data_IF_539458764554
#
_entry.id   IF_539458764554
#
_cell.length_a   1.000
_cell.length_b   1.000
_cell.length_c   1.000
_cell.angle_alpha   90.00
_cell.angle_beta   90.00
_cell.angle_gamma   90.00
#
_symmetry.space_group_name_H-M   'P 1'
#
loop_
_entity.id
_entity.type
_entity.pdbx_description
1 polymer ?
#
# COMPACT_ATOMS: atom_id res chain seq x y z
N UNK A 1 20.26 11.67 -10.38
CA UNK A 1 19.79 12.66 -9.52
C UNK A 1 19.04 13.82 -9.58
N UNK A 2 18.15 14.66 -9.37
CA UNK A 2 17.48 16.21 -9.70
C UNK A 2 18.08 16.98 -8.84
N UNK A 3 19.66 16.60 -7.50
CA UNK A 3 20.04 17.04 -7.27
C UNK A 3 19.01 17.92 -5.87
N UNK A 4 18.15 17.25 -5.58
CA UNK A 4 17.49 17.63 -4.61
C UNK A 4 17.77 17.07 -2.90
N UNK A 5 17.94 18.19 -1.66
CA UNK A 5 18.14 17.22 -0.13
C UNK A 5 17.09 15.54 0.22
N UNK A 6 18.29 15.22 0.25
CA UNK A 6 17.53 13.84 0.68
C UNK A 6 17.46 13.69 2.29
N UNK A 7 16.54 13.96 2.84
CA UNK A 7 16.29 13.46 4.50
C UNK A 7 17.40 12.53 4.74
N UNK A 8 17.94 12.53 6.01
CA UNK A 8 18.73 11.65 6.77
C UNK A 8 18.03 10.44 7.31
N UNK A 9 16.85 10.18 7.43
CA UNK A 9 15.67 9.55 7.69
C UNK A 9 14.98 8.95 6.31
N UNK A 10 15.09 9.50 5.04
CA UNK A 10 14.69 8.75 3.99
C UNK A 10 15.46 7.30 3.58
N UNK A 11 13.95 6.37 2.96
CA UNK A 11 14.57 4.96 3.12
C UNK A 11 15.57 4.76 2.48
N UNK A 12 16.47 5.84 1.02
CA UNK A 12 17.69 4.87 0.90
C UNK A 12 18.70 5.25 1.79
N UNK A 13 18.16 6.81 2.51
CA UNK A 13 19.53 6.31 4.51
C UNK A 13 19.27 5.38 5.27
N UNK A 14 18.39 4.93 5.07
CA UNK A 14 17.70 3.74 6.58
C UNK A 14 18.75 2.16 6.73
N UNK A 15 18.89 2.65 7.77
CA UNK A 15 19.48 1.18 7.76
C UNK A 15 18.56 0.44 9.42
N UNK A 16 18.31 -0.50 8.44
CA UNK A 16 17.09 -1.65 9.83
C UNK A 16 18.14 -2.30 10.61
N UNK A 17 18.46 -2.37 11.78
CA UNK A 17 19.29 -2.39 12.63
C UNK A 17 18.27 -3.15 14.42
N UNK A 18 17.72 -4.26 14.38
CA UNK A 18 17.08 -5.35 15.33
C UNK A 18 17.66 -4.64 16.68
N UNK A 19 17.02 -4.14 17.43
CA UNK A 19 16.90 -4.57 18.93
C UNK A 19 15.85 -5.17 19.69
N UNK A 20 15.76 -5.94 19.98
CA UNK A 20 14.92 -7.20 20.50
C UNK A 20 14.88 -6.44 21.81
N UNK A 21 13.36 -6.62 22.08
CA UNK A 21 13.66 -6.31 24.15
C UNK A 21 12.19 -6.81 23.90
N UNK A 22 11.57 -6.58 25.85
CA UNK A 22 10.24 -6.53 25.94
C UNK A 22 9.76 -5.32 25.48
N UNK A 23 8.05 -5.73 25.19
CA UNK A 23 7.22 -5.33 24.68
C UNK A 23 6.73 -3.76 26.11
N UNK A 24 7.05 -2.51 25.44
CA UNK A 24 6.30 -1.64 26.52
C UNK A 24 5.95 0.09 25.77
N UNK A 25 4.34 -0.12 26.37
CA UNK A 25 3.24 0.38 25.90
C UNK A 25 3.78 1.95 25.79
N UNK A 26 4.59 2.72 26.59
CA UNK A 26 4.90 3.80 26.60
C UNK A 26 6.34 4.34 26.03
N UNK A 27 6.89 3.06 25.58
CA UNK A 27 8.29 2.98 24.84
C UNK A 27 8.15 2.54 23.86
N UNK A 28 8.81 1.02 23.50
CA UNK A 28 8.96 0.16 22.26
C UNK A 28 7.90 -0.54 22.34
N UNK A 29 6.98 -0.63 21.53
CA UNK A 29 6.02 -1.62 21.75
C UNK A 29 5.57 -2.71 20.42
N UNK A 30 6.21 -1.89 19.31
CA UNK A 30 5.98 -3.04 17.91
C UNK A 30 7.19 -2.89 16.99
N UNK A 31 7.29 -4.07 16.12
CA UNK A 31 8.58 -4.03 15.17
C UNK A 31 8.00 -3.57 14.43
N UNK A 32 6.76 -2.61 13.69
CA UNK A 32 6.61 -1.69 13.14
C UNK A 32 7.04 -0.10 12.81
N UNK A 33 7.89 0.27 11.53
CA UNK A 33 8.77 1.57 11.38
C UNK A 33 7.21 2.40 11.63
N UNK A 34 7.69 3.71 11.49
CA UNK A 34 6.57 5.04 11.70
C UNK A 34 6.99 5.87 10.36
N UNK A 35 6.34 5.49 8.95
CA UNK A 35 6.61 6.33 7.80
C UNK A 35 5.82 8.10 7.83
N UNK A 36 6.37 8.31 7.39
CA UNK A 36 5.90 10.20 7.21
C UNK A 36 5.34 10.29 6.07
N UNK A 37 4.77 11.13 5.47
CA UNK A 37 5.28 12.09 4.70
C UNK A 37 5.11 13.73 4.69
N UNK A 38 6.58 14.35 4.68
CA UNK A 38 6.60 15.59 4.82
C UNK A 38 6.09 15.55 6.55
N UNK A 39 6.83 14.71 7.36
CA UNK A 39 6.14 14.89 9.11
C UNK A 39 4.78 14.69 9.23
N UNK A 40 3.96 14.55 8.12
CA UNK A 40 2.44 14.23 8.22
C UNK A 40 2.35 12.64 8.20
N UNK A 41 1.21 12.48 9.05
CA UNK A 41 0.95 10.79 9.00
C UNK A 41 -0.39 10.37 7.95
N UNK A 42 -0.12 9.84 7.28
CA UNK A 42 -0.84 9.45 5.85
C UNK A 42 -1.38 8.18 5.93
N UNK A 43 -2.66 7.90 5.20
CA UNK A 43 -3.75 6.60 5.23
C UNK A 43 -3.23 5.93 3.93
N UNK A 44 -2.65 4.88 3.58
CA UNK A 44 -2.57 4.11 2.49
C UNK A 44 -4.04 3.56 2.30
N UNK A 45 -4.70 3.06 1.35
CA UNK A 45 -5.56 2.34 0.71
C UNK A 45 -5.18 2.35 -0.95
N UNK A 46 -6.22 1.28 -1.07
CA UNK A 46 -6.76 1.28 -2.31
C UNK A 46 -7.92 2.41 -2.58
N UNK A 47 -8.94 2.47 -1.19
CA UNK A 47 -10.07 3.82 -1.54
C UNK A 47 -9.07 5.23 -1.60
N UNK A 48 -7.72 5.18 -0.95
CA UNK A 48 -6.78 6.52 -1.20
C UNK A 48 -7.06 6.89 -2.77
N UNK A 49 -6.29 5.38 -3.91
CA UNK A 49 -5.89 6.14 -5.21
C UNK A 49 -6.86 6.21 -5.40
N UNK A 50 -8.88 5.97 -5.41
CA UNK A 50 -9.56 6.13 -6.13
C UNK A 50 -9.75 7.88 -5.65
N UNK A 51 -9.67 8.09 -4.17
CA UNK A 51 -9.71 9.81 -3.78
C UNK A 51 -8.55 10.63 -4.63
N UNK A 52 -7.42 10.10 -4.54
CA UNK A 52 -6.60 11.32 -5.02
C UNK A 52 -6.50 11.17 -7.12
N UNK A 53 -7.17 10.11 -7.62
CA UNK A 53 -7.35 10.09 -8.95
C UNK A 53 -8.19 10.91 -9.25
N UNK A 54 -9.74 10.68 -7.91
CA UNK A 54 -10.96 11.82 -8.37
C UNK A 54 -10.37 13.01 -8.38
N UNK A 55 -10.00 13.76 -7.47
CA UNK A 55 -9.32 15.10 -6.62
C UNK A 55 -8.59 15.43 -7.88
N UNK A 56 -7.68 14.39 -8.44
CA UNK A 56 -6.40 15.39 -9.02
C UNK A 56 -6.63 15.76 -10.37
N UNK A 57 -7.61 14.41 -11.13
CA UNK A 57 -8.12 14.83 -12.73
C UNK A 57 -7.52 14.31 -13.58
N UNK A 58 -6.01 13.60 -12.77
CA UNK A 58 -5.05 13.60 -14.10
C UNK A 58 -4.80 12.18 -14.45
N UNK A 59 -5.71 11.55 -14.61
CA UNK A 59 -5.90 10.21 -15.72
C UNK A 59 -5.47 10.54 -16.71
N UNK A 60 -5.07 9.12 -17.36
CA UNK A 60 -4.68 9.35 -19.02
C UNK A 60 -6.28 9.54 -19.18
N UNK A 61 -5.92 9.71 -20.99
CA UNK A 61 -6.99 9.67 -21.52
C UNK A 61 -7.69 7.79 -21.24
N UNK A 62 -9.03 7.86 -20.84
CA UNK A 62 -9.60 6.80 -20.87
C UNK A 62 -11.28 5.90 -21.25
N UNK A 63 -11.14 5.24 -21.89
CA UNK A 63 -12.86 5.13 -22.34
C UNK A 63 -14.02 4.68 -21.19
N UNK A 64 -13.24 4.40 -20.18
CA UNK A 64 -14.12 3.43 -19.39
C UNK A 64 -13.83 4.47 -17.70
N UNK A 65 -13.32 5.29 -17.88
CA UNK A 65 -13.41 6.52 -16.66
C UNK A 65 -12.43 7.45 -16.45
N UNK A 66 -13.69 8.12 -15.66
CA UNK A 66 -13.51 9.67 -15.79
C UNK A 66 -13.87 10.13 -14.11
N UNK A 67 -12.74 10.98 -14.40
CA UNK A 67 -12.24 11.67 -12.92
C UNK A 67 -13.17 13.01 -13.03
N UNK A 68 -13.93 13.51 -11.87
CA UNK A 68 -14.63 14.33 -12.01
C UNK A 68 -14.55 15.65 -11.06
N UNK A 69 -13.59 15.43 -10.05
CA UNK A 69 -13.11 16.34 -9.05
C UNK A 69 -13.20 16.15 -8.04
N UNK A 70 -14.99 15.30 -7.75
CA UNK A 70 -15.81 15.13 -6.42
C UNK A 70 -16.22 13.65 -6.50
N UNK A 71 -16.02 13.08 -8.00
CA UNK A 71 -16.54 11.23 -7.91
C UNK A 71 -15.38 10.71 -9.12
N UNK A 72 -15.73 9.44 -9.14
CA UNK A 72 -15.19 8.52 -10.24
C UNK A 72 -16.66 7.44 -11.14
N UNK A 73 -16.39 8.49 -11.84
CA UNK A 73 -17.16 7.38 -12.73
C UNK A 73 -16.89 6.26 -13.53
N UNK A 74 -17.21 5.47 -13.77
CA UNK A 74 -17.16 3.80 -13.72
C UNK A 74 -17.85 3.10 -15.07
N UNK A 75 -18.09 3.46 -16.34
CA UNK A 75 -18.65 2.82 -17.23
C UNK A 75 -18.06 1.17 -17.73
N UNK A 76 -19.02 0.09 -16.89
CA UNK A 76 -19.16 -0.73 -17.53
C UNK A 76 -19.20 -1.57 -18.86
N UNK A 77 -18.62 -1.86 -19.64
CA UNK A 77 -18.87 -1.86 -21.48
C UNK A 77 -20.03 -3.19 -21.35
N UNK A 78 -20.67 -3.02 -22.35
CA UNK A 78 -21.77 -4.19 -22.70
C UNK A 78 -21.12 -5.77 -22.88
N UNK A 79 -21.47 -6.56 -21.45
CA UNK A 79 -21.67 -7.81 -21.72
C UNK A 79 -23.05 -8.41 -21.06
N UNK A 80 -22.93 -9.42 -20.30
CA UNK A 80 -24.04 -10.41 -20.05
C UNK A 80 -25.18 -10.01 -19.09
N UNK A 81 -24.32 -8.46 -18.53
CA UNK A 81 -25.44 -7.80 -17.32
C UNK A 81 -26.04 -6.62 -18.10
N UNK A 82 -25.47 -6.44 -19.79
CA UNK A 82 -25.55 -5.00 -20.24
C UNK A 82 -24.75 -3.71 -19.93
N UNK A 83 -24.65 -2.91 -20.62
CA UNK A 83 -23.50 -1.45 -20.38
C UNK A 83 -24.32 -0.84 -19.39
N UNK A 84 -23.18 -0.49 -18.08
CA UNK A 84 -23.84 0.70 -16.96
C UNK A 84 -22.58 1.28 -16.33
N UNK A 85 -23.13 2.42 -16.34
CA UNK A 85 -22.26 3.73 -15.42
C UNK A 85 -22.32 3.17 -13.59
N UNK A 86 -21.39 3.17 -13.18
CA UNK A 86 -21.20 3.21 -11.29
C UNK A 86 -20.36 4.73 -11.05
N UNK A 87 -20.74 4.73 -10.65
CA UNK A 87 -20.18 6.37 -9.72
C UNK A 87 -19.96 6.00 -8.31
N UNK A 88 -18.68 6.67 -7.87
CA UNK A 88 -18.25 6.55 -6.79
C UNK A 88 -18.08 7.44 -6.44
N UNK A 89 -18.53 8.59 -5.28
CA UNK A 89 -18.47 9.59 -4.81
C UNK A 89 -17.45 9.79 -3.90
N UNK A 90 -16.78 10.99 -3.92
CA UNK A 90 -15.70 10.88 -2.88
C UNK A 90 -16.63 11.62 -1.60
N UNK A 91 -16.09 10.79 -0.23
CA UNK A 91 -17.10 11.11 1.20
C UNK A 91 -17.21 12.37 1.62
N UNK A 92 -18.07 12.75 2.38
CA UNK A 92 -17.66 14.30 3.43
C UNK A 92 -17.02 13.63 3.87
N UNK A 93 -17.22 12.41 4.86
CA UNK A 93 -16.44 12.00 5.79
C UNK A 93 -15.72 10.67 5.88
N UNK A 94 -14.51 10.43 6.33
CA UNK A 94 -14.04 9.46 5.97
C UNK A 94 -13.50 8.56 7.52
N UNK A 95 -14.23 7.18 7.13
CA UNK A 95 -14.47 6.11 8.37
C UNK A 95 -14.60 4.68 7.79
N UNK A 96 -14.39 3.89 8.72
CA UNK A 96 -14.72 2.49 8.04
C UNK A 96 -14.88 1.85 7.28
N UNK A 97 -16.79 2.45 7.07
CA UNK A 97 -17.50 2.07 6.13
C UNK A 97 -17.29 2.44 4.36
N UNK A 98 -16.87 4.09 4.74
CA UNK A 98 -15.96 4.74 3.52
C UNK A 98 -14.81 4.13 2.66
N UNK A 99 -14.20 3.80 3.87
CA UNK A 99 -12.74 2.65 3.17
C UNK A 99 -13.18 1.49 2.58
N UNK A 100 -14.57 0.59 3.09
CA UNK A 100 -14.81 -0.74 2.53
C UNK A 100 -15.39 -0.80 1.65
N UNK A 101 -16.84 0.43 1.45
CA UNK A 101 -17.09 1.29 -0.17
C UNK A 101 -16.18 1.40 -1.12
N UNK A 102 -15.00 2.35 -1.17
CA UNK A 102 -14.23 2.36 -1.91
C UNK A 102 -13.53 1.41 -2.56
N UNK A 103 -12.75 0.28 -1.49
CA UNK A 103 -12.63 -0.94 -1.71
C UNK A 103 -13.36 -1.67 -2.80
N UNK A 104 -14.48 -1.73 -2.39
CA UNK A 104 -15.65 -2.49 -3.38
C UNK A 104 -15.84 -1.59 -5.13
N UNK A 105 -15.35 -0.42 -4.65
CA UNK A 105 -15.54 0.13 -6.15
C UNK A 105 -14.24 0.55 -6.78
N UNK A 106 -13.02 0.13 -5.75
CA UNK A 106 -11.62 0.05 -6.36
C UNK A 106 -11.61 -1.17 -7.35
N UNK A 107 -12.38 -2.84 -6.64
CA UNK A 107 -12.31 -3.74 -7.46
C UNK A 107 -12.68 -3.22 -9.10
N UNK A 108 -13.88 -3.02 -9.19
CA UNK A 108 -14.29 -2.21 -10.72
C UNK A 108 -13.23 -1.72 -11.26
N UNK A 109 -12.61 -0.23 -10.63
CA UNK A 109 -11.70 0.54 -11.10
C UNK A 109 -10.51 -0.39 -11.85
N UNK A 110 -9.87 -1.57 -11.21
CA UNK A 110 -8.71 -1.91 -10.93
C UNK A 110 -9.06 -2.87 -12.60
N UNK A 111 -10.46 -3.69 -12.65
CA UNK A 111 -10.69 -4.12 -13.86
C UNK A 111 -11.11 -3.16 -15.14
N UNK A 112 -11.19 -2.50 -15.08
CA UNK A 112 -11.22 -1.39 -16.05
C UNK A 112 -9.88 -0.99 -16.47
N UNK A 113 -9.22 -0.75 -15.61
CA UNK A 113 -7.36 -0.28 -15.80
C UNK A 113 -6.87 -1.80 -16.22
N UNK A 114 -7.38 -2.87 -16.19
CA UNK A 114 -7.16 -4.10 -16.37
C UNK A 114 -7.86 -4.21 -18.21
N UNK A 115 -8.72 -4.14 -18.35
CA UNK A 115 -9.34 -4.15 -19.63
C UNK A 115 -8.73 -2.80 -20.74
N UNK A 116 -8.44 -1.57 -20.39
CA UNK A 116 -7.85 -0.86 -21.00
C UNK A 116 -6.48 -1.16 -21.82
N UNK A 117 -6.09 -1.79 -20.28
CA UNK A 117 -4.42 -2.02 -20.84
C UNK A 117 -4.33 -3.54 -21.81
N UNK A 118 -5.18 -4.49 -21.27
CA UNK A 118 -5.88 -5.42 -22.83
C UNK A 118 -5.86 -4.84 -24.13
N UNK A 119 -6.62 -4.08 -24.22
CA UNK A 119 -6.88 -3.58 -25.27
C UNK A 119 -6.04 -3.26 -26.29
N UNK A 120 -5.08 -1.92 -25.16
CA UNK A 120 -3.32 -1.23 -25.89
C UNK A 120 -2.77 -2.55 -25.91
N UNK A 121 -2.95 -3.61 -25.53
CA UNK A 121 -2.13 -4.52 -25.45
C UNK A 121 -2.16 -5.31 -27.10
N UNK A 122 -3.75 -5.42 -27.33
CA UNK A 122 -4.62 -6.40 -28.66
C UNK A 122 -3.79 -5.37 -29.66
N UNK A 123 -3.76 -3.86 -29.52
CA UNK A 123 -3.38 -2.86 -31.06
C UNK A 123 -1.61 -2.67 -31.06
N UNK A 124 -0.70 -2.80 -29.75
CA UNK A 124 0.74 -3.39 -30.52
C UNK A 124 0.83 -4.01 -30.98
N UNK A 125 -0.09 -5.49 -30.54
CA UNK A 125 0.06 -7.01 -31.11
C UNK A 125 -0.20 -6.70 -32.54
N UNK A 126 -1.60 -5.94 -33.23
CA UNK A 126 -1.88 -6.00 -34.14
C UNK A 126 -0.94 -4.93 -35.32
N UNK A 127 -0.31 -3.88 -34.47
CA UNK A 127 1.10 -3.40 -35.40
C UNK A 127 1.42 -4.25 -35.31
N UNK A 128 2.49 -5.45 -34.93
CA UNK A 128 3.52 -6.19 -35.22
C UNK A 128 4.58 -6.07 -34.00
N UNK A 129 4.11 -5.02 -32.92
CA UNK A 129 5.03 -4.65 -31.43
C UNK A 129 4.89 -6.36 -30.92
N UNK A 130 5.88 -6.48 -30.66
CA UNK A 130 5.97 -8.07 -29.67
C UNK A 130 7.58 -7.87 -29.06
N UNK A 131 8.05 -7.02 -28.69
CA UNK A 131 8.81 -6.69 -27.44
C UNK A 131 8.70 -6.66 -26.70
N UNK A 132 9.02 -7.83 -25.44
CA UNK A 132 8.28 -8.38 -24.32
C UNK A 132 9.59 -7.95 -23.32
N UNK A 133 11.15 -7.75 -23.61
CA UNK A 133 12.25 -7.52 -22.81
C UNK A 133 13.21 -6.57 -23.19
N UNK A 134 13.35 -5.47 -22.49
CA UNK A 134 14.70 -4.25 -23.15
C UNK A 134 16.22 -4.71 -23.48
N UNK A 135 15.92 -5.97 -22.58
CA UNK A 135 17.19 -6.32 -22.80
C UNK A 135 17.20 -8.11 -23.08
N UNK A 136 18.47 -8.56 -23.83
CA UNK A 136 18.73 -10.06 -23.80
C UNK A 136 19.10 -10.55 -22.34
N UNK A 137 19.50 -11.72 -22.30
CA UNK A 137 20.02 -12.48 -21.37
C UNK A 137 21.73 -12.60 -21.30
N UNK A 138 22.01 -12.13 -22.43
CA UNK A 138 23.55 -12.01 -22.73
C UNK A 138 23.46 -10.59 -22.83
N UNK A 139 22.96 -9.51 -22.63
CA UNK A 139 22.76 -8.31 -22.31
C UNK A 139 23.14 -8.04 -20.95
N UNK A 140 22.77 -9.03 -19.76
CA UNK A 140 22.35 -8.41 -18.65
C UNK A 140 23.37 -8.16 -17.85
N UNK A 141 24.60 -8.79 -17.87
CA UNK A 141 25.71 -8.39 -17.20
C UNK A 141 26.48 -7.45 -17.60
N UNK A 142 26.45 -6.90 -18.42
CA UNK A 142 27.20 -5.43 -19.29
C UNK A 142 26.13 -4.68 -18.84
N UNK A 143 24.84 -4.36 -18.90
CA UNK A 143 23.58 -4.02 -18.50
C UNK A 143 23.99 -3.34 -16.83
N UNK A 144 24.46 -4.47 -16.24
CA UNK A 144 23.91 -3.86 -14.49
C UNK A 144 25.49 -2.90 -14.40
N UNK A 145 25.11 -1.47 -13.61
CA UNK A 145 25.89 -0.40 -13.38
C UNK A 145 26.94 -0.85 -12.02
N UNK A 146 28.10 -0.21 -12.54
CA UNK A 146 29.12 -0.53 -11.52
C UNK A 146 29.57 0.43 -10.44
N UNK A 147 28.96 1.74 -11.00
CA UNK A 147 28.98 3.11 -10.05
C UNK A 147 27.75 2.86 -8.90
N UNK A 148 27.78 3.76 -7.97
CA UNK A 148 26.73 3.94 -7.13
C UNK A 148 25.79 5.09 -7.69
N UNK A 149 24.39 3.93 -7.58
CA UNK A 149 22.79 4.17 -8.18
C UNK A 149 22.07 3.86 -7.03
N UNK A 150 21.54 4.98 -6.99
CA UNK A 150 20.08 5.36 -6.12
C UNK A 150 18.45 4.79 -7.38
N UNK A 151 18.02 4.36 -6.85
CA UNK A 151 16.65 4.17 -7.44
C UNK A 151 15.06 3.79 -6.60
N UNK A 152 14.15 4.19 -7.04
CA UNK A 152 12.58 3.92 -6.32
C UNK A 152 11.70 3.75 -7.50
N UNK A 153 10.89 2.58 -7.04
CA UNK A 153 10.38 1.91 -7.58
C UNK A 153 8.77 1.85 -6.78
N UNK A 154 8.24 2.67 -7.92
CA UNK A 154 6.41 2.92 -6.97
C UNK A 154 5.50 1.92 -7.59
N UNK A 155 4.90 1.43 -6.70
CA UNK A 155 3.94 0.62 -7.06
C UNK A 155 2.38 0.88 -6.41
N UNK A 156 1.27 0.67 -6.68
CA UNK A 156 0.11 0.76 -6.65
C UNK A 156 -0.27 -1.25 -5.91
N UNK A 157 0.24 -1.33 -4.68
CA UNK A 157 -0.52 -2.80 -4.24
C UNK A 157 -1.61 -2.49 -3.93
N UNK A 158 -2.57 -3.72 -3.73
CA UNK A 158 -4.61 -3.90 -3.33
C UNK A 158 -4.50 -3.27 -1.68
N UNK A 159 -3.66 -2.37 -0.91
CA UNK A 159 -3.45 -2.18 0.33
C UNK A 159 -3.33 -0.82 0.02
N UNK A 160 -2.73 -0.06 -0.92
CA UNK A 160 -2.53 0.71 -1.02
C UNK A 160 -1.16 1.28 -2.01
N UNK A 161 -0.21 1.96 -1.75
CA UNK A 161 0.71 2.75 -2.39
C UNK A 161 2.26 1.90 -1.81
N UNK A 162 2.56 1.34 -2.33
CA UNK A 162 4.31 0.85 -1.91
C UNK A 162 5.47 1.45 -2.63
N UNK A 163 6.65 1.53 -1.86
CA UNK A 163 7.55 1.62 -2.61
C UNK A 163 9.23 0.83 -2.13
N UNK A 164 9.78 0.90 -3.01
CA UNK A 164 10.59 -0.32 -2.62
C UNK A 164 12.42 0.94 -3.02
N UNK A 165 12.93 1.14 -2.55
CA UNK A 165 14.47 1.82 -2.37
C UNK A 165 15.57 0.83 -2.59
N UNK A 166 16.26 1.44 -3.56
CA UNK A 166 17.30 0.43 -3.91
C UNK A 166 18.76 1.55 -3.98
N UNK A 167 20.07 0.98 -3.41
CA UNK A 167 21.10 1.74 -3.63
C UNK A 167 21.92 0.20 -3.81
N UNK A 168 22.61 0.70 -4.83
CA UNK A 168 23.91 -0.44 -5.67
C UNK A 168 24.92 0.08 -6.02
N UNK A 169 25.80 -0.61 -5.77
CA UNK A 169 27.33 -0.24 -5.89
C UNK A 169 28.37 -1.27 -6.53
N UNK A 170 29.10 -0.96 -7.36
CA UNK A 170 30.14 -2.71 -7.79
C UNK A 170 29.03 -2.90 -8.31
N UNK A 171 28.19 -3.31 -9.13
CA UNK A 171 27.17 -4.33 -9.09
C UNK A 171 26.27 -5.50 -8.10
N UNK A 172 26.59 -4.96 -6.59
CA UNK A 172 26.09 -5.02 -5.78
C UNK A 172 25.14 -4.40 -5.06
N UNK A 173 23.78 -5.25 -4.99
CA UNK A 173 23.21 -4.08 -3.59
C UNK A 173 23.40 -4.00 -2.31
N UNK A 174 23.69 -2.17 -1.82
CA UNK A 174 24.45 -2.10 -1.00
C UNK A 174 23.61 -1.61 0.29
N UNK A 175 22.13 -1.32 0.12
CA UNK A 175 20.77 -0.88 0.69
C UNK A 175 19.21 -1.09 -0.24
N UNK A 176 18.89 -1.74 1.10
CA UNK A 176 17.30 -1.89 0.12
C UNK A 176 16.37 -2.08 1.21
N UNK A 177 15.70 -0.59 0.64
CA UNK A 177 14.01 -1.00 1.99
C UNK A 177 13.10 -0.75 1.61
N UNK A 178 11.79 -1.43 1.87
CA UNK A 178 10.71 -1.49 1.39
C UNK A 178 9.32 -0.72 2.74
N UNK A 179 9.29 0.35 1.80
CA UNK A 179 7.45 0.77 2.28
C UNK A 179 6.38 0.87 2.01
N UNK A 180 5.83 -0.51 3.18
CA UNK A 180 4.63 -1.23 2.21
C UNK A 180 3.19 -0.75 2.53
N UNK A 181 1.82 -0.51 2.03
CA UNK A 181 0.87 0.39 3.05
C UNK A 181 0.89 -0.09 4.19
N UNK A 182 0.54 -1.32 4.33
CA UNK A 182 0.96 -1.93 6.23
C UNK A 182 1.81 -1.46 6.73
N UNK A 183 2.69 -1.28 6.57
CA UNK A 183 3.89 -0.60 7.47
C UNK A 183 3.58 1.30 8.00
N UNK A 184 2.89 1.79 6.86
CA UNK A 184 1.93 2.92 7.02
C UNK A 184 1.04 3.06 7.94
N UNK A 185 -0.07 2.22 7.42
CA UNK A 185 -1.43 2.34 8.01
C UNK A 185 -0.94 1.46 9.37
N UNK A 186 -0.45 0.84 10.41
CA UNK A 186 -0.02 -0.09 11.76
C UNK A 186 1.24 0.72 11.91
N UNK A 187 1.75 2.54 11.26
CA UNK A 187 2.79 2.85 12.21
C UNK A 187 2.41 3.16 13.72
N UNK A 188 3.35 2.72 14.74
CA UNK A 188 3.13 3.50 15.95
C UNK A 188 3.35 5.11 15.95
N UNK A 189 3.27 5.63 17.06
CA UNK A 189 3.50 6.60 17.53
C UNK A 189 4.65 7.16 16.80
N UNK A 190 5.22 8.39 16.35
CA UNK A 190 6.55 8.95 15.93
C UNK A 190 7.03 9.47 17.11
N UNK A 191 8.26 9.94 16.55
CA UNK A 191 9.47 10.23 18.27
C UNK A 191 8.48 11.84 18.36
N UNK A 192 7.36 12.55 17.41
CA UNK A 192 6.76 13.34 18.33
C UNK A 192 5.39 13.40 18.35
N UNK A 193 5.03 12.02 18.83
CA UNK A 193 3.55 11.37 19.40
C UNK A 193 2.59 11.40 18.94
N UNK A 194 3.04 11.40 17.54
CA UNK A 194 1.71 11.51 16.40
C UNK A 194 1.07 9.83 16.02
N UNK A 195 0.00 9.45 16.47
CA UNK A 195 -0.07 8.07 16.24
C UNK A 195 -0.15 7.49 14.54
N UNK A 196 -0.17 6.54 14.62
CA UNK A 196 -0.68 5.83 12.92
C UNK A 196 -1.94 5.43 12.91
N UNK A 197 -1.88 5.59 11.58
CA UNK A 197 -3.85 5.71 11.35
C UNK A 197 -4.36 4.48 11.78
N UNK A 198 -3.91 3.35 12.12
CA UNK A 198 -4.54 2.43 13.22
C UNK A 198 -5.34 2.91 14.45
N UNK A 199 -3.99 3.67 15.13
CA UNK A 199 -4.63 4.08 16.55
C UNK A 199 -4.94 5.22 16.45
N UNK A 200 -5.16 5.73 15.61
CA UNK A 200 -6.18 7.26 15.24
C UNK A 200 -7.65 6.64 15.26
N UNK A 201 -7.72 5.83 13.96
CA UNK A 201 -8.80 5.16 13.57
C UNK A 201 -9.92 4.76 14.65
N UNK A 202 -8.74 3.84 16.12
CA UNK A 202 -9.60 3.02 16.62
C UNK A 202 -9.87 3.82 17.77
N UNK A 203 -9.06 5.20 18.29
CA UNK A 203 -9.34 5.81 19.72
C UNK A 203 -10.63 6.44 18.99
N UNK A 204 -10.73 7.14 17.44
CA UNK A 204 -12.22 8.00 17.30
C UNK A 204 -13.58 6.76 17.02
N UNK A 205 -13.03 5.68 17.07
CA UNK A 205 -14.68 4.66 16.69
C UNK A 205 -15.16 4.85 18.19
N UNK A 206 -16.60 5.46 17.90
CA UNK A 206 -16.97 4.91 19.09
C UNK A 206 -17.91 3.46 19.92
N UNK A 207 -17.39 3.28 20.72
CA UNK A 207 -18.18 1.18 21.34
C UNK A 207 -19.69 1.45 21.05
N UNK A 208 -20.56 0.42 20.25
CA UNK A 208 -21.67 0.82 20.07
C UNK A 208 -22.54 -1.02 20.63
N UNK A 209 -21.88 -1.65 20.96
CA UNK A 209 -21.46 -2.71 21.88
C UNK A 209 -21.96 -2.88 23.09
N UNK A 210 -22.30 -3.41 23.88
CA UNK A 210 -23.10 -3.52 25.42
C UNK A 210 -21.46 -3.95 26.07
N UNK A 211 -20.69 -2.80 27.14
CA UNK A 211 -19.65 -2.71 27.62
C UNK A 211 -20.13 -3.33 28.99
N UNK A 212 -21.24 -3.06 29.92
CA UNK A 212 -21.80 -3.79 30.94
C UNK A 212 -21.64 -5.02 31.60
N UNK A 213 -21.33 -5.96 30.92
CA UNK A 213 -20.62 -7.09 30.68
C UNK A 213 -19.42 -7.68 29.94
N UNK A 214 -18.12 -7.49 30.69
CA UNK A 214 -17.04 -7.85 30.08
C UNK A 214 -16.85 -9.37 29.44
N UNK A 215 -17.85 -10.28 29.75
CA UNK A 215 -17.65 -11.66 29.17
C UNK A 215 -18.16 -11.63 27.96
N UNK A 216 -19.13 -10.93 27.45
CA UNK A 216 -20.01 -10.44 26.27
C UNK A 216 -19.11 -9.80 25.10
N UNK A 217 -18.47 -8.96 25.77
CA UNK A 217 -17.55 -8.22 25.06
C UNK A 217 -16.27 -7.98 24.07
N UNK A 218 -16.52 -8.22 22.60
CA UNK A 218 -15.73 -8.50 21.52
C UNK A 218 -15.09 -8.02 21.25
N UNK A 219 -15.16 -6.31 21.54
CA UNK A 219 -14.29 -5.80 20.57
C UNK A 219 -14.83 -5.12 19.34
N UNK A 220 -15.99 -5.55 18.90
CA UNK A 220 -16.28 -5.89 17.77
C UNK A 220 -16.22 -4.67 16.62
N UNK A 221 -16.79 -3.04 17.32
CA UNK A 221 -16.27 -1.86 16.54
C UNK A 221 -14.51 -1.35 16.46
N UNK A 222 -14.12 -2.07 17.29
CA UNK A 222 -12.67 -1.43 17.47
C UNK A 222 -12.03 -2.66 15.93
N UNK A 223 -12.74 -3.58 16.24
CA UNK A 223 -12.50 -4.73 14.87
C UNK A 223 -12.79 -4.51 13.39
N UNK A 224 -13.85 -4.15 13.86
CA UNK A 224 -14.56 -3.22 12.01
C UNK A 224 -13.63 -2.01 11.44
N UNK A 225 -12.91 -1.04 12.59
CA UNK A 225 -12.06 0.09 12.19
C UNK A 225 -11.01 -0.56 11.67
N UNK A 226 -10.02 -1.48 12.60
CA UNK A 226 -9.17 -2.01 11.96
C UNK A 226 -9.06 -2.68 10.73
N UNK A 227 -10.19 -3.80 10.68
CA UNK A 227 -10.00 -4.49 9.51
C UNK A 227 -10.30 -3.81 8.09
N UNK A 228 -11.05 -2.39 8.13
CA UNK A 228 -11.53 -1.75 7.08
C UNK A 228 -9.81 -1.11 6.61
N UNK A 229 -9.02 -1.51 7.61
CA UNK A 229 -8.18 -1.29 6.08
C UNK A 229 -7.30 -2.02 5.72
N UNK A 230 -7.53 -3.52 5.95
CA UNK A 230 -7.29 -4.68 5.18
C UNK A 230 -5.55 -5.06 5.77
N UNK A 231 -5.39 -5.31 7.11
CA UNK A 231 -4.14 -5.30 8.02
C UNK A 231 -3.40 -6.65 7.12
N UNK A 232 -1.79 -6.50 6.39
CA UNK A 232 -1.17 -7.37 6.42
C UNK A 232 -0.27 -7.23 7.40
N UNK A 233 0.16 -8.32 8.48
CA UNK A 233 1.56 -7.99 9.13
C UNK A 233 2.62 -8.63 9.06
N UNK A 234 2.83 -9.51 7.74
CA UNK A 234 3.87 -9.42 7.23
C UNK A 234 4.60 -8.86 6.06
N UNK A 235 3.38 -7.87 5.73
CA UNK A 235 3.79 -7.38 5.16
C UNK A 235 4.39 -5.20 5.84
N UNK A 236 4.03 -5.63 7.24
CA UNK A 236 4.48 -4.53 7.87
C UNK A 236 5.94 -4.69 8.67
N UNK A 237 6.04 -5.67 8.66
CA UNK A 237 7.48 -5.87 8.96
C UNK A 237 8.29 -7.34 8.49
N UNK A 238 9.06 -7.18 7.73
CA UNK A 238 10.28 -7.65 6.74
C UNK A 238 11.45 -8.98 7.47
N UNK A 239 11.30 -9.17 8.19
CA UNK A 239 12.29 -9.73 9.04
C UNK A 239 12.68 -10.78 8.27
N UNK A 240 13.99 -11.28 8.55
CA UNK A 240 15.49 -12.21 7.85
C UNK A 240 16.24 -12.47 9.08
N UNK A 241 15.55 -13.80 9.16
CA UNK A 241 16.72 -14.97 10.68
C UNK A 241 18.14 -14.46 10.49
N UNK A 242 18.66 -14.71 9.13
CA UNK A 242 20.73 -14.67 8.97
C UNK A 242 20.18 -16.36 8.73
N UNK A 243 21.46 -16.58 9.90
CA UNK A 243 21.59 -17.84 10.71
C UNK A 243 21.16 -18.27 11.32
N UNK A 244 20.08 -17.59 12.39
CA UNK A 244 18.87 -17.77 13.07
C UNK A 244 18.29 -18.75 12.82
N UNK A 245 17.62 -20.02 13.99
CA UNK A 245 16.51 -20.97 13.97
C UNK A 245 15.22 -20.12 13.81
N UNK A 246 14.51 -20.60 12.98
CA UNK A 246 13.28 -20.68 13.45
C UNK A 246 12.46 -21.42 14.14
N UNK A 247 11.97 -20.97 15.64
CA UNK A 247 11.88 -22.15 16.38
C UNK A 247 10.39 -22.27 16.38
N UNK A 248 9.62 -21.47 16.11
CA UNK A 248 8.49 -21.03 16.19
C UNK A 248 7.73 -20.22 14.31
N UNK A 249 6.76 -21.25 13.99
CA UNK A 249 6.16 -20.01 12.56
C UNK A 249 4.61 -20.38 12.88
N UNK A 250 3.94 -19.01 12.68
CA UNK A 250 2.94 -18.85 13.37
C UNK A 250 2.42 -17.92 11.93
N UNK A 251 1.47 -18.49 11.44
CA UNK A 251 0.51 -17.98 9.92
C UNK A 251 -0.58 -17.13 11.09
N UNK A 252 -1.01 -16.10 10.81
CA UNK A 252 -1.49 -15.25 11.20
C UNK A 252 -2.77 -14.62 9.58
N UNK A 253 -2.69 -15.19 8.60
CA UNK A 253 -3.69 -15.14 7.75
C UNK A 253 -4.34 -16.04 7.70
N UNK A 254 -5.50 -16.04 7.78
CA UNK A 254 -6.92 -16.92 7.96
C UNK A 254 -6.94 -17.71 6.54
N UNK A 255 -5.82 -18.12 5.88
CA UNK A 255 -6.32 -18.87 4.53
C UNK A 255 -5.00 -20.27 4.93
N UNK A 256 -4.86 -20.01 6.11
CA UNK A 256 -3.82 -21.70 6.72
C UNK A 256 -4.08 -22.15 7.68
N UNK A 257 -5.48 -22.94 7.97
CA UNK A 257 -5.95 -23.31 8.68
C UNK A 257 -7.73 -23.53 8.39
N UNK A 258 -7.85 -24.83 7.65
CA UNK A 258 -7.48 -26.59 7.90
C UNK A 258 -6.56 -26.80 6.38
#
# INVERSE_FOLDING_TARGET
MLGNPISPYHPWNKRTLPKPGGRDWKEKYTWATSPRWDRQVVEAGCYSRLLMTAKAQKLPQSDFITATGHSMRLLVPKGEVGEREVEWHVPERWNAFERNRGRAYHYLFSQLVGLESLLEAYKLFKQGERKVATLTPSELEDAIPKDERRSVGWWGAGRGWLTHHLVMDKGKITNYQIVTPSTINASPRDPWGQPGPYEEAVMNTPIIEDVSNPSTFTSIDMLRAIRSFDPCMPCTTHAHTGTGEVVREVNTCSCGAD
#
